data_IF_601603687991
#
_entry.id   IF_601603687991
#
_cell.length_a   1.000
_cell.length_b   1.000
_cell.length_c   1.000
_cell.angle_alpha   90.00
_cell.angle_beta   90.00
_cell.angle_gamma   90.00
#
_symmetry.space_group_name_H-M   'P 1'
#
loop_
_entity.id
_entity.type
_entity.pdbx_description
1 polymer ?
2 non-polymer ?
#
# COMPACT_ATOMS: atom_id res chain seq x y z
N UNK A 1 -6.96 -29.79 -11.79
CA UNK A 1 -6.02 -30.94 -11.60
C UNK A 1 -4.63 -30.45 -11.15
N UNK A 2 -3.59 -31.00 -11.77
CA UNK A 2 -2.21 -30.62 -11.46
C UNK A 2 -2.09 -29.09 -11.28
N UNK A 3 -1.28 -28.70 -10.30
CA UNK A 3 -1.08 -27.28 -10.00
C UNK A 3 -0.39 -26.57 -11.15
N UNK A 4 -1.15 -26.43 -12.23
CA UNK A 4 -0.63 -25.80 -13.43
C UNK A 4 -1.71 -24.99 -14.12
N UNK A 5 -1.31 -23.86 -14.71
CA UNK A 5 -2.27 -23.01 -15.40
C UNK A 5 -2.51 -21.68 -14.72
N UNK A 6 -3.25 -20.76 -15.36
CA UNK A 6 -3.55 -19.44 -14.81
C UNK A 6 -4.48 -19.48 -13.61
N UNK A 7 -4.06 -18.81 -12.53
CA UNK A 7 -4.84 -18.74 -11.30
C UNK A 7 -5.13 -17.29 -10.94
N UNK A 8 -6.40 -16.92 -10.85
CA UNK A 8 -6.76 -15.54 -10.52
C UNK A 8 -7.24 -15.37 -9.08
N UNK A 9 -6.38 -14.79 -8.24
CA UNK A 9 -6.69 -14.57 -6.83
C UNK A 9 -6.86 -13.12 -6.45
N UNK A 10 -7.85 -12.82 -5.61
CA UNK A 10 -8.07 -11.46 -5.18
C UNK A 10 -7.90 -11.34 -3.67
N UNK A 11 -7.19 -10.31 -3.22
CA UNK A 11 -6.97 -10.09 -1.80
C UNK A 11 -7.53 -8.70 -1.46
N UNK A 12 -7.99 -8.50 -0.23
CA UNK A 12 -8.50 -7.19 0.13
C UNK A 12 -7.29 -6.35 0.51
N UNK A 13 -7.35 -5.03 0.25
CA UNK A 13 -6.31 -4.03 0.53
C UNK A 13 -5.58 -4.14 1.87
N UNK A 14 -6.30 -4.59 2.91
CA UNK A 14 -5.70 -4.69 4.23
C UNK A 14 -5.00 -6.02 4.44
N UNK A 15 -4.95 -6.84 3.41
CA UNK A 15 -4.29 -8.14 3.53
C UNK A 15 -3.22 -8.36 2.47
N UNK A 16 -3.62 -8.21 1.21
CA UNK A 16 -2.71 -8.44 0.10
C UNK A 16 -1.28 -7.97 0.24
N UNK A 17 -1.05 -6.66 0.34
CA UNK A 17 0.29 -6.11 0.47
C UNK A 17 1.11 -6.54 1.68
N UNK A 18 0.45 -7.01 2.72
CA UNK A 18 1.19 -7.42 3.91
C UNK A 18 1.39 -8.93 4.00
N UNK A 19 0.53 -9.69 3.34
CA UNK A 19 0.59 -11.15 3.33
C UNK A 19 1.40 -11.72 2.18
N UNK A 20 1.16 -11.19 0.97
CA UNK A 20 1.83 -11.67 -0.24
C UNK A 20 3.34 -11.92 -0.18
N UNK A 21 4.12 -10.94 0.28
CA UNK A 21 5.56 -11.19 0.34
C UNK A 21 5.96 -12.39 1.18
N UNK A 22 5.07 -12.88 2.02
CA UNK A 22 5.36 -14.04 2.86
C UNK A 22 5.03 -15.38 2.22
N UNK A 23 4.00 -15.41 1.39
CA UNK A 23 3.60 -16.66 0.77
C UNK A 23 3.84 -16.81 -0.73
N UNK A 24 3.96 -15.70 -1.45
CA UNK A 24 4.16 -15.77 -2.90
C UNK A 24 5.43 -16.47 -3.36
N UNK A 25 6.60 -16.07 -2.82
CA UNK A 25 7.83 -16.74 -3.25
C UNK A 25 7.73 -18.24 -2.98
N UNK A 26 7.19 -18.59 -1.82
CA UNK A 26 7.00 -19.99 -1.43
C UNK A 26 6.09 -20.77 -2.40
N UNK A 27 4.96 -20.17 -2.77
CA UNK A 27 4.02 -20.82 -3.67
C UNK A 27 4.59 -21.03 -5.05
N UNK A 28 5.43 -20.10 -5.49
CA UNK A 28 6.04 -20.18 -6.80
C UNK A 28 6.99 -21.37 -6.89
N UNK A 29 7.78 -21.59 -5.84
CA UNK A 29 8.70 -22.72 -5.85
C UNK A 29 8.10 -23.97 -5.20
N UNK A 30 6.80 -24.19 -5.45
CA UNK A 30 6.08 -25.33 -4.92
C UNK A 30 4.98 -25.67 -5.92
N UNK A 31 4.72 -24.73 -6.82
CA UNK A 31 3.71 -24.90 -7.86
C UNK A 31 4.20 -24.06 -9.04
N UNK A 32 5.41 -24.38 -9.55
CA UNK A 32 6.08 -23.71 -10.67
C UNK A 32 5.26 -23.57 -11.94
N UNK A 33 4.28 -24.43 -12.15
CA UNK A 33 3.45 -24.33 -13.34
C UNK A 33 2.20 -23.50 -13.06
N UNK A 34 2.24 -22.76 -11.96
CA UNK A 34 1.12 -21.92 -11.57
C UNK A 34 1.31 -20.49 -12.06
N UNK A 35 0.43 -20.08 -12.97
CA UNK A 35 0.46 -18.73 -13.52
C UNK A 35 -0.41 -17.80 -12.68
N UNK A 36 0.26 -17.08 -11.77
CA UNK A 36 -0.40 -16.17 -10.85
C UNK A 36 -0.95 -14.88 -11.46
N UNK A 37 -2.04 -14.40 -10.88
CA UNK A 37 -2.70 -13.16 -11.30
C UNK A 37 -3.34 -12.55 -10.06
N UNK A 38 -2.69 -11.54 -9.49
CA UNK A 38 -3.17 -10.90 -8.28
C UNK A 38 -4.09 -9.70 -8.50
N UNK A 39 -5.30 -9.77 -7.95
CA UNK A 39 -6.26 -8.68 -8.07
C UNK A 39 -6.42 -8.09 -6.67
N UNK A 40 -6.96 -6.88 -6.60
CA UNK A 40 -7.16 -6.21 -5.32
C UNK A 40 -8.42 -5.36 -5.33
N UNK A 41 -9.31 -5.57 -4.37
CA UNK A 41 -10.56 -4.82 -4.27
C UNK A 41 -11.13 -5.00 -2.87
N UNK A 42 -12.27 -4.38 -2.61
CA UNK A 42 -12.94 -4.50 -1.31
C UNK A 42 -13.67 -5.83 -1.21
N UNK A 43 -14.10 -6.20 -0.02
CA UNK A 43 -14.79 -7.47 0.17
C UNK A 43 -16.05 -7.63 -0.67
N UNK A 44 -16.90 -6.62 -0.73
CA UNK A 44 -18.11 -6.77 -1.54
C UNK A 44 -17.68 -7.05 -2.98
N UNK A 45 -16.74 -6.24 -3.48
CA UNK A 45 -16.22 -6.38 -4.84
C UNK A 45 -15.66 -7.76 -5.11
N UNK A 46 -14.67 -8.18 -4.34
CA UNK A 46 -14.08 -9.49 -4.54
C UNK A 46 -15.12 -10.59 -4.45
N UNK A 47 -16.09 -10.43 -3.56
CA UNK A 47 -17.12 -11.43 -3.39
C UNK A 47 -18.03 -11.49 -4.62
N UNK A 48 -18.39 -10.33 -5.17
CA UNK A 48 -19.24 -10.29 -6.35
C UNK A 48 -18.53 -10.98 -7.50
N UNK A 49 -17.29 -10.60 -7.75
CA UNK A 49 -16.53 -11.21 -8.82
C UNK A 49 -16.34 -12.71 -8.68
N UNK A 50 -16.17 -13.19 -7.45
CA UNK A 50 -16.02 -14.62 -7.22
C UNK A 50 -17.27 -15.33 -7.69
N UNK A 51 -18.41 -14.74 -7.36
CA UNK A 51 -19.71 -15.27 -7.72
C UNK A 51 -19.90 -15.32 -9.24
N UNK A 52 -19.46 -14.28 -9.94
CA UNK A 52 -19.58 -14.18 -11.39
C UNK A 52 -18.70 -15.18 -12.10
N UNK A 53 -17.64 -15.63 -11.43
CA UNK A 53 -16.73 -16.58 -12.04
C UNK A 53 -15.46 -15.89 -12.48
N UNK A 54 -15.44 -14.57 -12.38
CA UNK A 54 -14.27 -13.79 -12.76
C UNK A 54 -13.04 -14.21 -11.98
N UNK A 55 -13.19 -14.48 -10.69
CA UNK A 55 -12.06 -14.86 -9.84
C UNK A 55 -12.11 -16.34 -9.47
N UNK A 56 -10.94 -16.95 -9.31
CA UNK A 56 -10.88 -18.36 -8.92
C UNK A 56 -11.00 -18.54 -7.41
N UNK A 57 -10.38 -17.64 -6.67
CA UNK A 57 -10.39 -17.67 -5.21
C UNK A 57 -10.14 -16.28 -4.65
N UNK A 58 -10.56 -16.05 -3.42
CA UNK A 58 -10.38 -14.77 -2.79
C UNK A 58 -9.82 -15.00 -1.41
N UNK A 59 -8.91 -14.13 -0.97
CA UNK A 59 -8.36 -14.22 0.37
C UNK A 59 -8.79 -12.95 1.11
N UNK A 60 -9.51 -13.11 2.21
CA UNK A 60 -9.96 -11.95 2.95
C UNK A 60 -10.23 -12.33 4.40
N UNK A 61 -10.73 -11.36 5.17
CA UNK A 61 -11.04 -11.62 6.55
C UNK A 61 -12.45 -12.15 6.51
N UNK A 62 -12.63 -13.39 6.96
CA UNK A 62 -13.95 -14.01 6.94
C UNK A 62 -14.96 -13.17 7.68
N UNK A 63 -16.07 -12.93 7.01
CA UNK A 63 -17.15 -12.14 7.54
C UNK A 63 -18.46 -12.90 7.32
N UNK A 64 -19.56 -12.30 7.74
CA UNK A 64 -20.85 -12.91 7.54
C UNK A 64 -21.07 -13.23 6.04
N UNK A 65 -20.93 -12.22 5.18
CA UNK A 65 -21.15 -12.43 3.75
C UNK A 65 -20.37 -13.55 3.07
N UNK A 66 -19.12 -13.80 3.49
CA UNK A 66 -18.35 -14.86 2.87
C UNK A 66 -18.86 -16.25 3.28
N UNK A 67 -20.05 -16.28 3.90
CA UNK A 67 -20.68 -17.52 4.38
C UNK A 67 -21.27 -18.39 3.26
N UNK A 68 -21.87 -17.73 2.28
CA UNK A 68 -22.49 -18.42 1.16
C UNK A 68 -21.49 -19.30 0.43
N UNK A 69 -20.21 -18.95 0.50
CA UNK A 69 -19.16 -19.71 -0.19
C UNK A 69 -18.48 -20.72 0.71
N UNK A 70 -17.49 -21.43 0.15
CA UNK A 70 -16.74 -22.39 0.94
C UNK A 70 -15.64 -21.59 1.63
N UNK A 71 -15.62 -21.60 2.95
CA UNK A 71 -14.59 -20.86 3.68
C UNK A 71 -13.48 -21.76 4.20
N UNK A 72 -12.24 -21.33 4.05
CA UNK A 72 -11.12 -22.12 4.53
C UNK A 72 -10.18 -21.28 5.39
N UNK A 73 -10.31 -21.39 6.72
CA UNK A 73 -9.46 -20.63 7.66
C UNK A 73 -7.97 -20.84 7.40
N UNK A 74 -7.25 -19.75 7.18
CA UNK A 74 -5.82 -19.83 6.95
C UNK A 74 -5.08 -19.59 8.27
N UNK A 75 -5.44 -18.52 8.97
CA UNK A 75 -4.81 -18.18 10.25
C UNK A 75 -5.53 -17.02 10.93
N UNK A 76 -5.36 -16.91 12.24
CA UNK A 76 -5.97 -15.81 13.00
C UNK A 76 -4.88 -14.76 13.11
N UNK A 77 -5.25 -13.52 12.84
CA UNK A 77 -4.29 -12.42 12.90
C UNK A 77 -4.70 -11.48 13.99
N UNK A 78 -3.82 -11.28 14.99
CA UNK A 78 -4.12 -10.37 16.10
C UNK A 78 -3.97 -8.90 15.63
N UNK A 79 -4.51 -7.97 16.38
CA UNK A 79 -4.40 -6.57 16.00
C UNK A 79 -3.74 -5.73 17.09
N UNK A 80 -2.65 -5.06 16.74
CA UNK A 80 -1.93 -4.23 17.71
C UNK A 80 -2.37 -2.80 17.65
N UNK A 81 -2.02 -2.05 18.69
CA UNK A 81 -2.36 -0.64 18.79
C UNK A 81 -1.22 0.17 18.22
N UNK A 82 -1.55 1.29 17.61
CA UNK A 82 -0.55 2.19 17.01
C UNK A 82 -0.78 3.60 17.54
N UNK A 83 0.26 4.14 18.16
CA UNK A 83 0.21 5.48 18.73
C UNK A 83 1.50 6.22 18.38
N UNK A 84 1.46 7.55 18.45
CA UNK A 84 2.63 8.37 18.18
C UNK A 84 3.55 8.37 19.41
N UNK A 85 4.85 8.48 19.20
CA UNK A 85 5.84 8.48 20.29
C UNK A 85 5.51 9.41 21.46
N UNK A 86 5.02 10.61 21.16
CA UNK A 86 4.69 11.58 22.21
C UNK A 86 3.42 11.24 22.96
N UNK A 87 3.07 9.97 23.00
CA UNK A 87 1.86 9.56 23.69
C UNK A 87 2.16 8.92 25.04
N UNK A 88 1.32 9.19 26.04
CA UNK A 88 1.45 8.66 27.41
C UNK A 88 1.78 7.16 27.45
N UNK A 89 0.96 6.37 26.77
CA UNK A 89 1.14 4.92 26.74
C UNK A 89 2.38 4.50 25.96
N UNK A 90 3.10 5.46 25.40
CA UNK A 90 4.29 5.14 24.60
C UNK A 90 5.26 4.19 25.28
N UNK A 91 5.28 4.21 26.60
CA UNK A 91 6.20 3.35 27.36
C UNK A 91 5.53 2.16 28.05
N UNK A 92 4.24 1.97 27.80
CA UNK A 92 3.49 0.86 28.37
C UNK A 92 3.99 -0.43 27.72
N UNK A 93 3.51 -1.57 28.21
CA UNK A 93 3.93 -2.84 27.68
C UNK A 93 2.77 -3.49 26.93
N UNK A 94 1.57 -3.00 27.22
CA UNK A 94 0.35 -3.50 26.62
C UNK A 94 -0.78 -2.62 27.08
N UNK A 95 -1.87 -2.58 26.31
CA UNK A 95 -2.99 -1.76 26.70
C UNK A 95 -4.29 -2.55 26.69
N UNK A 96 -5.01 -2.54 27.82
CA UNK A 96 -6.27 -3.29 27.83
C UNK A 96 -7.30 -2.47 27.05
N UNK A 97 -8.16 -3.16 26.30
CA UNK A 97 -9.21 -2.49 25.51
C UNK A 97 -9.98 -1.48 26.32
N UNK A 98 -10.22 -1.79 27.59
CA UNK A 98 -10.96 -0.88 28.46
C UNK A 98 -10.42 0.55 28.41
N UNK A 99 -9.10 0.69 28.37
CA UNK A 99 -8.48 2.01 28.32
C UNK A 99 -8.79 2.78 27.04
N UNK A 100 -9.22 2.06 26.00
CA UNK A 100 -9.54 2.71 24.73
C UNK A 100 -10.94 3.29 24.72
N UNK A 101 -11.93 2.42 24.94
CA UNK A 101 -13.35 2.81 24.96
C UNK A 101 -13.57 4.29 25.31
N UNK A 102 -12.77 4.79 26.26
CA UNK A 102 -12.87 6.18 26.67
C UNK A 102 -11.92 7.05 25.88
N UNK A 103 -12.11 7.10 24.57
CA UNK A 103 -11.27 7.89 23.68
C UNK A 103 -11.66 7.51 22.25
N UNK A 104 -11.33 8.36 21.27
CA UNK A 104 -11.66 8.00 19.90
C UNK A 104 -10.42 7.88 19.02
N UNK A 105 -10.54 6.97 18.06
CA UNK A 105 -9.45 6.67 17.18
C UNK A 105 -9.79 6.75 15.72
N UNK A 106 -8.74 6.85 14.90
CA UNK A 106 -8.88 6.92 13.45
C UNK A 106 -9.29 5.53 12.96
N UNK A 107 -10.17 5.48 11.99
CA UNK A 107 -10.63 4.24 11.43
C UNK A 107 -10.61 4.31 9.92
N UNK A 108 -10.68 3.16 9.27
CA UNK A 108 -10.72 3.14 7.82
C UNK A 108 -12.15 3.47 7.45
N UNK A 109 -12.35 3.77 6.17
CA UNK A 109 -13.68 4.09 5.66
C UNK A 109 -14.55 2.82 5.63
N UNK A 110 -15.87 3.01 5.58
CA UNK A 110 -16.81 1.89 5.50
C UNK A 110 -16.40 1.14 4.24
N UNK A 111 -16.53 -0.17 4.25
CA UNK A 111 -16.15 -0.93 3.07
C UNK A 111 -14.92 -1.76 3.37
N UNK A 112 -14.28 -1.44 4.49
CA UNK A 112 -13.12 -2.21 4.90
C UNK A 112 -13.49 -3.02 6.13
N UNK A 113 -13.45 -4.34 5.98
CA UNK A 113 -13.78 -5.26 7.07
C UNK A 113 -12.74 -5.19 8.21
N UNK A 114 -12.66 -3.99 8.79
CA UNK A 114 -11.77 -3.67 9.90
C UNK A 114 -12.57 -2.72 10.76
N UNK A 115 -13.26 -1.77 10.11
CA UNK A 115 -14.12 -0.84 10.84
C UNK A 115 -15.31 -1.66 11.34
N UNK A 116 -15.89 -2.41 10.41
CA UNK A 116 -17.03 -3.27 10.69
C UNK A 116 -16.49 -4.56 11.32
N UNK A 117 -15.53 -4.41 12.23
CA UNK A 117 -14.92 -5.58 12.86
C UNK A 117 -14.15 -5.22 14.12
N UNK A 118 -14.01 -3.93 14.37
CA UNK A 118 -13.32 -3.45 15.57
C UNK A 118 -14.19 -3.78 16.79
N UNK A 119 -14.08 -5.02 17.28
CA UNK A 119 -14.84 -5.52 18.44
C UNK A 119 -16.12 -4.70 18.60
N UNK A 120 -17.11 -5.04 17.76
CA UNK A 120 -18.36 -4.31 17.75
C UNK A 120 -18.05 -2.89 17.32
N UNK A 121 -18.64 -1.91 18.00
CA UNK A 121 -18.39 -0.51 17.66
C UNK A 121 -18.37 0.41 18.87
N UNK A 122 -17.97 -0.13 20.02
CA UNK A 122 -17.87 0.66 21.26
C UNK A 122 -16.93 1.86 21.03
N UNK A 123 -16.11 1.76 19.97
CA UNK A 123 -15.13 2.77 19.60
C UNK A 123 -15.73 3.81 18.63
N UNK A 130 -19.00 9.64 16.72
CA UNK A 130 -18.69 9.99 15.34
C UNK A 130 -17.21 10.41 15.19
N UNK A 131 -16.80 10.54 13.93
CA UNK A 131 -15.43 10.94 13.55
C UNK A 131 -15.47 11.16 12.02
N UNK A 132 -15.97 12.33 11.59
CA UNK A 132 -16.11 12.67 10.16
C UNK A 132 -14.83 12.86 9.33
N UNK A 133 -13.98 11.82 9.39
CA UNK A 133 -12.73 11.71 8.64
C UNK A 133 -12.33 10.24 8.69
N UNK A 134 -12.19 9.63 7.53
CA UNK A 134 -11.81 8.23 7.47
C UNK A 134 -10.59 8.12 6.57
N UNK A 135 -9.74 7.13 6.86
CA UNK A 135 -8.58 6.90 6.03
C UNK A 135 -9.12 6.02 4.92
N UNK A 136 -8.43 5.90 3.81
CA UNK A 136 -8.91 5.03 2.74
C UNK A 136 -7.92 3.90 2.55
N UNK A 137 -6.70 4.11 3.03
CA UNK A 137 -5.67 3.08 2.96
C UNK A 137 -5.12 2.87 4.35
N UNK A 138 -4.60 1.69 4.60
CA UNK A 138 -4.03 1.39 5.90
C UNK A 138 -2.80 2.25 6.09
N UNK A 139 -2.09 2.55 5.00
CA UNK A 139 -0.88 3.35 5.08
C UNK A 139 -1.19 4.80 5.42
N UNK A 140 -2.17 5.36 4.73
CA UNK A 140 -2.56 6.73 4.99
C UNK A 140 -2.93 6.80 6.46
N UNK A 141 -3.54 5.73 6.95
CA UNK A 141 -3.97 5.64 8.34
C UNK A 141 -2.75 5.63 9.25
N UNK A 142 -1.83 4.71 8.99
CA UNK A 142 -0.59 4.58 9.74
C UNK A 142 0.11 5.94 9.88
N UNK A 143 0.26 6.65 8.77
CA UNK A 143 0.95 7.94 8.80
C UNK A 143 0.22 9.08 9.50
N UNK A 144 -1.11 8.98 9.63
CA UNK A 144 -1.87 9.99 10.35
C UNK A 144 -1.44 9.89 11.82
N UNK A 145 -1.14 8.65 12.23
CA UNK A 145 -0.69 8.37 13.60
C UNK A 145 0.66 9.05 13.77
N UNK A 146 1.52 8.97 12.75
CA UNK A 146 2.83 9.60 12.80
C UNK A 146 2.65 11.11 12.95
N UNK A 147 1.73 11.68 12.18
CA UNK A 147 1.48 13.11 12.25
C UNK A 147 0.83 13.45 13.60
N UNK A 148 0.67 12.43 14.44
CA UNK A 148 0.06 12.63 15.75
C UNK A 148 -1.38 13.12 15.72
N UNK A 149 -2.16 12.64 14.76
CA UNK A 149 -3.55 13.06 14.64
C UNK A 149 -4.49 12.09 15.35
N UNK A 150 -3.95 11.06 15.97
CA UNK A 150 -4.76 10.07 16.68
C UNK A 150 -4.07 8.73 16.76
N UNK A 151 -4.77 7.73 17.29
CA UNK A 151 -4.25 6.37 17.41
C UNK A 151 -5.14 5.38 16.63
N UNK A 152 -4.69 4.14 16.45
CA UNK A 152 -5.52 3.21 15.69
C UNK A 152 -5.09 1.77 15.89
N UNK A 153 -5.88 0.83 15.39
CA UNK A 153 -5.54 -0.58 15.48
C UNK A 153 -5.07 -1.02 14.09
N UNK A 154 -4.11 -1.93 14.03
CA UNK A 154 -3.60 -2.40 12.74
C UNK A 154 -3.34 -3.88 12.77
N UNK A 155 -3.63 -4.57 11.65
CA UNK A 155 -3.38 -6.01 11.59
C UNK A 155 -1.89 -6.28 11.80
N UNK A 156 -1.57 -7.33 12.56
CA UNK A 156 -0.21 -7.67 12.87
C UNK A 156 0.74 -7.68 11.68
N UNK A 157 0.31 -8.25 10.56
CA UNK A 157 1.20 -8.31 9.41
C UNK A 157 1.58 -6.95 8.84
N UNK A 158 0.83 -5.91 9.19
CA UNK A 158 1.13 -4.58 8.71
C UNK A 158 1.98 -3.80 9.72
N UNK A 159 2.48 -4.51 10.74
CA UNK A 159 3.32 -3.90 11.77
C UNK A 159 4.78 -4.31 11.62
N UNK A 160 5.69 -3.33 11.64
CA UNK A 160 7.12 -3.64 11.51
C UNK A 160 7.65 -4.40 12.71
N UNK A 161 8.79 -5.09 12.52
CA UNK A 161 9.45 -5.87 13.57
C UNK A 161 9.80 -4.98 14.75
N UNK A 162 10.23 -3.75 14.47
CA UNK A 162 10.58 -2.82 15.52
C UNK A 162 9.34 -2.33 16.25
N UNK A 163 9.46 -2.20 17.57
CA UNK A 163 8.37 -1.72 18.40
C UNK A 163 8.10 -0.27 18.07
N UNK A 164 9.17 0.45 17.72
CA UNK A 164 9.04 1.86 17.40
C UNK A 164 9.58 2.09 16.01
N UNK A 165 8.98 3.04 15.30
CA UNK A 165 9.44 3.33 13.96
C UNK A 165 8.73 4.50 13.33
N UNK A 166 9.48 5.27 12.55
CA UNK A 166 8.97 6.45 11.87
C UNK A 166 7.96 7.24 12.70
N UNK A 167 8.32 7.51 13.96
CA UNK A 167 7.49 8.28 14.87
C UNK A 167 6.23 7.60 15.37
N UNK A 168 6.17 6.28 15.25
CA UNK A 168 5.01 5.52 15.68
C UNK A 168 5.43 4.34 16.55
N UNK A 169 4.64 4.09 17.59
CA UNK A 169 4.91 3.00 18.52
C UNK A 169 3.83 1.95 18.38
N UNK A 170 4.22 0.68 18.27
CA UNK A 170 3.24 -0.40 18.16
C UNK A 170 3.29 -1.29 19.41
N UNK A 171 2.21 -1.30 20.19
CA UNK A 171 2.13 -2.12 21.40
C UNK A 171 0.86 -2.98 21.42
N UNK A 172 0.97 -4.21 21.97
CA UNK A 172 -0.12 -5.19 22.09
C UNK A 172 -1.42 -4.68 22.72
N UNK A 173 -2.52 -5.21 22.20
CA UNK A 173 -3.87 -4.89 22.69
C UNK A 173 -4.31 -6.17 23.38
N UNK A 174 -4.71 -6.08 24.64
CA UNK A 174 -5.08 -7.27 25.40
C UNK A 174 -6.36 -7.12 26.22
N UNK A 175 -6.81 -8.26 26.76
CA UNK A 175 -8.02 -8.32 27.57
C UNK A 175 -9.21 -7.63 26.90
N UNK A 176 -9.68 -8.14 25.75
CA UNK A 176 -9.19 -9.33 25.02
C UNK A 176 -8.26 -8.92 23.89
N UNK A 177 -7.52 -9.88 23.34
CA UNK A 177 -6.64 -9.58 22.20
C UNK A 177 -7.53 -9.62 20.96
N UNK A 178 -7.70 -8.48 20.27
CA UNK A 178 -8.55 -8.39 19.07
C UNK A 178 -8.01 -9.31 17.96
N UNK A 179 -8.89 -10.05 17.32
CA UNK A 179 -8.43 -10.97 16.28
C UNK A 179 -9.36 -10.92 15.10
N UNK A 180 -8.87 -11.41 13.97
CA UNK A 180 -9.69 -11.50 12.78
C UNK A 180 -9.15 -12.75 12.11
N UNK A 181 -10.02 -13.49 11.45
CA UNK A 181 -9.61 -14.72 10.80
C UNK A 181 -9.46 -14.57 9.30
N UNK A 182 -8.26 -14.86 8.81
CA UNK A 182 -8.00 -14.75 7.39
C UNK A 182 -8.28 -16.11 6.76
N UNK A 183 -9.17 -16.13 5.78
CA UNK A 183 -9.47 -17.38 5.11
C UNK A 183 -9.44 -17.29 3.58
N UNK A 184 -9.40 -18.45 2.93
CA UNK A 184 -9.42 -18.53 1.48
C UNK A 184 -10.87 -18.87 1.14
N UNK A 185 -11.43 -18.25 0.12
CA UNK A 185 -12.82 -18.53 -0.24
C UNK A 185 -12.97 -18.83 -1.73
N UNK A 186 -13.71 -19.89 -2.05
CA UNK A 186 -13.95 -20.27 -3.44
C UNK A 186 -15.39 -20.74 -3.62
N UNK A 187 -15.93 -20.62 -4.84
CA UNK A 187 -17.32 -21.01 -5.12
C UNK A 187 -17.58 -22.48 -4.88
N UNK A 188 -18.61 -22.81 -4.10
CA UNK A 188 -18.91 -24.22 -3.84
C UNK A 188 -19.19 -24.95 -5.15
N UNK A 189 -18.68 -26.16 -5.25
CA UNK A 189 -18.89 -26.94 -6.45
C UNK A 189 -17.68 -26.91 -7.35
N UNK A 190 -17.10 -25.74 -7.53
CA UNK A 190 -15.91 -25.60 -8.38
C UNK A 190 -15.14 -26.89 -8.61
N UNK A 191 -15.04 -27.29 -9.87
CA UNK A 191 -14.31 -28.51 -10.25
C UNK A 191 -12.91 -28.52 -9.67
N UNK A 192 -12.30 -27.33 -9.59
CA UNK A 192 -10.94 -27.22 -9.09
C UNK A 192 -10.82 -27.17 -7.55
N UNK A 193 -11.80 -27.75 -6.88
CA UNK A 193 -11.83 -27.80 -5.41
C UNK A 193 -10.51 -28.29 -4.79
N UNK A 194 -9.93 -29.34 -5.37
CA UNK A 194 -8.66 -29.87 -4.87
C UNK A 194 -7.54 -28.84 -4.99
N UNK A 195 -7.54 -28.13 -6.12
CA UNK A 195 -6.56 -27.09 -6.43
C UNK A 195 -6.51 -26.14 -5.23
N UNK A 196 -7.59 -25.40 -5.06
CA UNK A 196 -7.74 -24.44 -3.99
C UNK A 196 -7.32 -25.06 -2.66
N UNK A 197 -7.78 -26.28 -2.44
CA UNK A 197 -7.47 -26.99 -1.20
C UNK A 197 -5.98 -27.04 -0.88
N UNK A 198 -5.17 -27.56 -1.80
CA UNK A 198 -3.72 -27.65 -1.56
C UNK A 198 -3.14 -26.26 -1.33
N UNK A 199 -3.68 -25.30 -2.06
CA UNK A 199 -3.24 -23.92 -1.96
C UNK A 199 -3.43 -23.45 -0.52
N UNK A 200 -4.66 -23.56 -0.01
CA UNK A 200 -4.93 -23.15 1.35
C UNK A 200 -4.04 -23.93 2.33
N UNK A 201 -3.71 -25.17 1.95
CA UNK A 201 -2.87 -26.03 2.77
C UNK A 201 -1.48 -25.42 2.92
N UNK A 202 -0.87 -25.18 1.77
CA UNK A 202 0.47 -24.60 1.69
C UNK A 202 0.59 -23.31 2.49
N UNK A 203 -0.41 -22.44 2.34
CA UNK A 203 -0.41 -21.18 3.04
C UNK A 203 -0.54 -21.41 4.54
N UNK A 204 -1.59 -22.14 4.92
CA UNK A 204 -1.86 -22.43 6.33
C UNK A 204 -0.61 -22.97 7.00
N UNK A 205 0.10 -23.83 6.29
CA UNK A 205 1.34 -24.42 6.79
C UNK A 205 2.36 -23.32 7.14
N UNK A 206 2.78 -22.58 6.11
CA UNK A 206 3.76 -21.51 6.24
C UNK A 206 3.42 -20.40 7.26
N UNK A 207 2.13 -20.15 7.49
CA UNK A 207 1.75 -19.11 8.45
C UNK A 207 1.48 -19.63 9.86
N UNK A 208 1.71 -20.93 10.06
CA UNK A 208 1.47 -21.54 11.36
C UNK A 208 2.46 -21.06 12.42
N UNK A 209 1.94 -20.67 13.57
CA UNK A 209 2.80 -20.18 14.65
C UNK A 209 3.73 -19.08 14.16
N UNK A 210 3.17 -18.20 13.32
CA UNK A 210 3.94 -17.11 12.75
C UNK A 210 3.93 -15.90 13.67
N UNK A 211 2.98 -15.87 14.60
CA UNK A 211 2.90 -14.74 15.50
C UNK A 211 3.41 -15.06 16.92
N UNK A 212 4.69 -15.43 16.97
CA UNK A 212 5.38 -15.78 18.21
C UNK A 212 6.85 -15.44 18.04
N UNK B 1 4.73 30.92 13.44
CA UNK B 1 3.58 30.16 13.92
C UNK B 1 2.52 29.91 12.83
N UNK B 2 2.49 30.77 11.81
CA UNK B 2 1.53 30.66 10.70
C UNK B 2 1.26 29.19 10.34
N UNK B 3 2.25 28.34 10.63
CA UNK B 3 2.12 26.93 10.39
C UNK B 3 1.34 26.32 11.57
N UNK B 4 0.07 26.70 11.67
CA UNK B 4 -0.81 26.21 12.72
C UNK B 4 -2.20 26.03 12.12
N UNK B 5 -2.90 24.98 12.55
CA UNK B 5 -4.24 24.73 12.05
C UNK B 5 -4.33 23.46 11.20
N UNK B 6 -5.54 23.08 10.79
CA UNK B 6 -5.77 21.89 9.97
C UNK B 6 -5.29 22.04 8.53
N UNK B 7 -4.51 21.06 8.09
CA UNK B 7 -3.98 21.04 6.74
C UNK B 7 -4.41 19.75 6.05
N UNK B 8 -5.04 19.88 4.89
CA UNK B 8 -5.50 18.71 4.15
C UNK B 8 -4.67 18.50 2.89
N UNK B 9 -3.86 17.45 2.92
CA UNK B 9 -2.99 17.13 1.80
C UNK B 9 -3.33 15.81 1.15
N UNK B 10 -3.25 15.76 -0.17
CA UNK B 10 -3.54 14.53 -0.89
C UNK B 10 -2.30 14.07 -1.65
N UNK B 11 -2.03 12.77 -1.62
CA UNK B 11 -0.89 12.20 -2.33
C UNK B 11 -1.45 11.13 -3.25
N UNK B 12 -0.83 10.90 -4.39
CA UNK B 12 -1.30 9.84 -5.27
C UNK B 12 -0.76 8.53 -4.70
N UNK B 13 -1.47 7.41 -4.94
CA UNK B 13 -1.10 6.07 -4.47
C UNK B 13 0.34 5.63 -4.68
N UNK B 14 0.97 6.08 -5.76
CA UNK B 14 2.35 5.68 -6.04
C UNK B 14 3.38 6.53 -5.35
N UNK B 15 2.93 7.47 -4.52
CA UNK B 15 3.84 8.36 -3.79
C UNK B 15 3.62 8.30 -2.29
N UNK B 16 2.40 8.67 -1.87
CA UNK B 16 2.05 8.68 -0.46
C UNK B 16 2.67 7.68 0.48
N UNK B 17 2.34 6.39 0.34
CA UNK B 17 2.88 5.35 1.21
C UNK B 17 4.40 5.19 1.22
N UNK B 18 5.06 5.60 0.16
CA UNK B 18 6.52 5.47 0.11
C UNK B 18 7.25 6.74 0.53
N UNK B 19 6.61 7.89 0.38
CA UNK B 19 7.21 9.17 0.75
C UNK B 19 6.92 9.60 2.19
N UNK B 20 5.67 9.45 2.61
CA UNK B 20 5.23 9.88 3.94
C UNK B 20 6.09 9.50 5.14
N UNK B 21 6.47 8.23 5.25
CA UNK B 21 7.31 7.86 6.40
C UNK B 21 8.64 8.60 6.47
N UNK B 22 9.04 9.26 5.38
CA UNK B 22 10.28 10.01 5.35
C UNK B 22 10.13 11.48 5.77
N UNK B 23 8.98 12.06 5.47
CA UNK B 23 8.80 13.47 5.79
C UNK B 23 7.80 13.82 6.87
N UNK B 24 6.87 12.91 7.18
CA UNK B 24 5.86 13.20 8.19
C UNK B 24 6.39 13.42 9.59
N UNK B 25 7.23 12.49 10.10
CA UNK B 25 7.75 12.70 11.47
C UNK B 25 8.50 14.04 11.54
N UNK B 26 9.26 14.34 10.48
CA UNK B 26 10.02 15.59 10.39
C UNK B 26 9.12 16.84 10.40
N UNK B 27 8.05 16.82 9.62
CA UNK B 27 7.14 17.95 9.57
C UNK B 27 6.42 18.18 10.89
N UNK B 28 6.14 17.10 11.61
CA UNK B 28 5.43 17.20 12.87
C UNK B 28 6.27 17.92 13.92
N UNK B 29 7.55 17.57 13.97
CA UNK B 29 8.48 18.19 14.91
C UNK B 29 9.17 19.39 14.23
N UNK B 30 8.37 20.19 13.52
CA UNK B 30 8.87 21.38 12.82
C UNK B 30 7.69 22.34 12.68
N UNK B 31 6.48 21.81 12.81
CA UNK B 31 5.25 22.59 12.74
C UNK B 31 4.27 21.87 13.66
N UNK B 32 4.63 21.72 14.93
CA UNK B 32 3.78 21.04 15.91
C UNK B 32 2.34 21.50 15.95
N UNK B 33 2.09 22.77 15.62
CA UNK B 33 0.70 23.25 15.65
C UNK B 33 -0.01 22.97 14.33
N UNK B 34 0.56 22.05 13.56
CA UNK B 34 0.00 21.68 12.27
C UNK B 34 -0.83 20.42 12.40
N UNK B 35 -2.12 20.54 12.08
CA UNK B 35 -3.06 19.43 12.15
C UNK B 35 -3.19 18.75 10.79
N UNK B 36 -2.44 17.67 10.62
CA UNK B 36 -2.41 16.87 9.38
C UNK B 36 -3.66 16.05 9.04
N UNK B 37 -3.93 15.95 7.74
CA UNK B 37 -5.05 15.18 7.22
C UNK B 37 -4.67 14.63 5.85
N UNK B 38 -4.26 13.37 5.83
CA UNK B 38 -3.81 12.72 4.61
C UNK B 38 -4.89 12.05 3.76
N UNK B 39 -5.04 12.49 2.52
CA UNK B 39 -6.02 11.91 1.60
C UNK B 39 -5.26 11.14 0.53
N UNK B 40 -5.94 10.23 -0.17
CA UNK B 40 -5.29 9.46 -1.23
C UNK B 40 -6.24 9.19 -2.36
N UNK B 41 -5.83 9.56 -3.57
CA UNK B 41 -6.64 9.36 -4.75
C UNK B 41 -5.74 9.46 -5.97
N UNK B 42 -6.34 9.31 -7.14
CA UNK B 42 -5.58 9.40 -8.38
C UNK B 42 -5.33 10.86 -8.71
N UNK B 43 -4.47 11.09 -9.68
CA UNK B 43 -4.15 12.45 -10.10
C UNK B 43 -5.35 13.30 -10.53
N UNK B 44 -6.28 12.73 -11.32
CA UNK B 44 -7.44 13.49 -11.76
C UNK B 44 -8.31 13.81 -10.55
N UNK B 45 -8.54 12.81 -9.70
CA UNK B 45 -9.35 12.99 -8.49
C UNK B 45 -8.78 14.10 -7.60
N UNK B 46 -7.52 13.95 -7.19
CA UNK B 46 -6.87 14.93 -6.35
C UNK B 46 -6.92 16.33 -6.94
N UNK B 47 -6.59 16.43 -8.22
CA UNK B 47 -6.59 17.72 -8.91
C UNK B 47 -7.96 18.39 -8.88
N UNK B 48 -9.02 17.60 -9.04
CA UNK B 48 -10.37 18.15 -8.99
C UNK B 48 -10.66 18.67 -7.58
N UNK B 49 -10.33 17.87 -6.58
CA UNK B 49 -10.55 18.28 -5.20
C UNK B 49 -9.73 19.49 -4.80
N UNK B 50 -8.53 19.63 -5.35
CA UNK B 50 -7.69 20.78 -5.03
C UNK B 50 -8.41 22.04 -5.52
N UNK B 51 -8.98 21.93 -6.71
CA UNK B 51 -9.68 23.03 -7.33
C UNK B 51 -10.93 23.45 -6.54
N UNK B 52 -11.64 22.48 -5.98
CA UNK B 52 -12.86 22.70 -5.20
C UNK B 52 -12.55 23.39 -3.90
N UNK B 53 -11.35 23.17 -3.40
CA UNK B 53 -10.97 23.76 -2.14
C UNK B 53 -11.03 22.70 -1.06
N UNK B 54 -11.56 21.53 -1.42
CA UNK B 54 -11.64 20.45 -0.47
C UNK B 54 -10.24 20.15 0.04
N UNK B 55 -9.23 20.27 -0.82
CA UNK B 55 -7.85 20.02 -0.42
C UNK B 55 -7.03 21.31 -0.39
N UNK B 56 -6.07 21.38 0.52
CA UNK B 56 -5.19 22.54 0.65
C UNK B 56 -3.98 22.48 -0.29
N UNK B 57 -3.48 21.27 -0.48
CA UNK B 57 -2.33 21.04 -1.35
C UNK B 57 -2.28 19.57 -1.75
N UNK B 58 -1.66 19.30 -2.89
CA UNK B 58 -1.56 17.94 -3.40
C UNK B 58 -0.12 17.64 -3.74
N UNK B 59 0.34 16.44 -3.42
CA UNK B 59 1.68 16.04 -3.79
C UNK B 59 1.54 14.91 -4.80
N UNK B 60 2.08 15.11 -5.99
CA UNK B 60 1.98 14.07 -7.00
C UNK B 60 3.16 14.20 -7.97
N UNK B 61 3.14 13.39 -9.01
CA UNK B 61 4.18 13.45 -10.03
C UNK B 61 3.64 14.47 -11.01
N UNK B 62 4.36 15.58 -11.17
CA UNK B 62 3.91 16.63 -12.08
C UNK B 62 3.62 16.13 -13.48
N UNK B 63 2.44 16.50 -13.98
CA UNK B 63 2.03 16.11 -15.30
C UNK B 63 1.53 17.35 -16.03
N UNK B 64 1.08 17.15 -17.26
CA UNK B 64 0.54 18.23 -18.04
C UNK B 64 -0.59 18.90 -17.26
N UNK B 65 -1.59 18.14 -16.82
CA UNK B 65 -2.74 18.70 -16.09
C UNK B 65 -2.46 19.54 -14.84
N UNK B 66 -1.40 19.22 -14.08
CA UNK B 66 -1.09 19.99 -12.87
C UNK B 66 -0.48 21.34 -13.24
N UNK B 67 -0.61 21.71 -14.52
CA UNK B 67 -0.07 22.97 -15.05
C UNK B 67 -0.89 24.20 -14.70
N UNK B 68 -2.21 24.02 -14.68
CA UNK B 68 -3.12 25.11 -14.35
C UNK B 68 -2.83 25.66 -12.95
N UNK B 69 -2.30 24.84 -12.07
CA UNK B 69 -2.02 25.28 -10.70
C UNK B 69 -0.58 25.72 -10.53
N UNK B 70 -0.21 26.05 -9.30
CA UNK B 70 1.15 26.48 -9.00
C UNK B 70 1.92 25.20 -8.70
N UNK B 71 2.96 24.92 -9.46
CA UNK B 71 3.73 23.70 -9.24
C UNK B 71 5.04 23.96 -8.55
N UNK B 72 5.35 23.16 -7.53
CA UNK B 72 6.59 23.33 -6.82
C UNK B 72 7.39 22.03 -6.78
N UNK B 73 8.44 21.92 -7.61
CA UNK B 73 9.27 20.73 -7.67
C UNK B 73 9.88 20.38 -6.31
N UNK B 74 9.71 19.14 -5.89
CA UNK B 74 10.27 18.72 -4.61
C UNK B 74 11.55 17.94 -4.85
N UNK B 75 11.50 16.99 -5.79
CA UNK B 75 12.67 16.19 -6.12
C UNK B 75 12.39 15.29 -7.31
N UNK B 76 13.44 14.87 -8.00
CA UNK B 76 13.28 13.98 -9.15
C UNK B 76 13.48 12.59 -8.59
N UNK B 77 12.62 11.67 -8.99
CA UNK B 77 12.71 10.30 -8.48
C UNK B 77 13.02 9.36 -9.62
N UNK B 78 14.15 8.66 -9.56
CA UNK B 78 14.50 7.72 -10.62
C UNK B 78 13.64 6.44 -10.51
N UNK B 79 13.61 5.65 -11.57
CA UNK B 79 12.82 4.42 -11.55
C UNK B 79 13.66 3.21 -11.86
N UNK B 80 13.66 2.25 -10.94
CA UNK B 80 14.42 1.02 -11.13
C UNK B 80 13.60 -0.09 -11.73
N UNK B 81 14.30 -1.09 -12.26
CA UNK B 81 13.67 -2.24 -12.88
C UNK B 81 13.49 -3.30 -11.80
N UNK B 82 12.42 -4.08 -11.94
CA UNK B 82 12.12 -5.13 -10.97
C UNK B 82 11.87 -6.41 -11.72
N UNK B 83 12.64 -7.44 -11.36
CA UNK B 83 12.54 -8.74 -11.99
C UNK B 83 12.62 -9.83 -10.92
N UNK B 84 12.16 -11.03 -11.27
CA UNK B 84 12.20 -12.17 -10.36
C UNK B 84 13.59 -12.76 -10.39
N UNK B 85 14.03 -13.34 -9.27
CA UNK B 85 15.36 -13.93 -9.18
C UNK B 85 15.74 -14.86 -10.33
N UNK B 86 14.81 -15.73 -10.73
CA UNK B 86 15.10 -16.67 -11.82
C UNK B 86 15.18 -16.02 -13.18
N UNK B 87 15.53 -14.74 -13.23
CA UNK B 87 15.62 -14.05 -14.51
C UNK B 87 17.07 -13.89 -14.94
N UNK B 88 17.33 -13.97 -16.25
CA UNK B 88 18.66 -13.84 -16.86
C UNK B 88 19.44 -12.63 -16.33
N UNK B 89 18.81 -11.45 -16.40
CA UNK B 89 19.45 -10.22 -15.97
C UNK B 89 19.65 -10.16 -14.45
N UNK B 90 19.11 -11.15 -13.75
CA UNK B 90 19.22 -11.18 -12.30
C UNK B 90 20.60 -10.85 -11.76
N UNK B 91 21.63 -11.13 -12.55
CA UNK B 91 23.00 -10.89 -12.11
C UNK B 91 23.66 -9.70 -12.80
N UNK B 92 22.88 -8.97 -13.60
CA UNK B 92 23.41 -7.80 -14.28
C UNK B 92 23.64 -6.71 -13.26
N UNK B 93 24.22 -5.60 -13.69
CA UNK B 93 24.53 -4.51 -12.80
C UNK B 93 23.66 -3.30 -13.16
N UNK B 94 23.10 -3.36 -14.35
CA UNK B 94 22.23 -2.32 -14.85
C UNK B 94 21.68 -2.77 -16.19
N UNK B 95 20.56 -2.22 -16.59
CA UNK B 95 19.97 -2.61 -17.84
C UNK B 95 19.63 -1.39 -18.67
N UNK B 96 20.08 -1.36 -19.92
CA UNK B 96 19.77 -0.21 -20.77
C UNK B 96 18.34 -0.38 -21.27
N UNK B 97 17.60 0.73 -21.33
CA UNK B 97 16.22 0.70 -21.79
C UNK B 97 16.05 -0.10 -23.07
N UNK B 98 17.02 0.02 -23.96
CA UNK B 98 16.99 -0.70 -25.23
C UNK B 98 16.66 -2.19 -25.05
N UNK B 99 17.29 -2.82 -24.06
CA UNK B 99 17.05 -4.25 -23.81
C UNK B 99 15.60 -4.56 -23.47
N UNK B 100 14.86 -3.55 -23.03
CA UNK B 100 13.47 -3.76 -22.66
C UNK B 100 12.58 -3.76 -23.87
N UNK B 101 12.98 -2.99 -24.89
CA UNK B 101 12.26 -2.84 -26.15
C UNK B 101 11.36 -4.04 -26.48
N UNK B 102 11.83 -5.24 -26.17
CA UNK B 102 11.05 -6.42 -26.44
C UNK B 102 10.96 -7.40 -25.29
N UNK B 103 10.01 -7.17 -24.38
CA UNK B 103 9.81 -8.06 -23.24
C UNK B 103 8.42 -7.91 -22.58
N UNK B 104 8.12 -8.79 -21.62
CA UNK B 104 6.85 -8.77 -20.92
C UNK B 104 6.85 -7.69 -19.82
N UNK B 105 6.30 -6.52 -20.14
CA UNK B 105 6.27 -5.43 -19.17
C UNK B 105 4.92 -5.16 -18.48
N UNK B 106 4.78 -5.62 -17.22
CA UNK B 106 3.57 -5.42 -16.42
C UNK B 106 3.41 -3.94 -16.06
N UNK B 107 2.20 -3.40 -16.19
CA UNK B 107 1.99 -1.98 -15.89
C UNK B 107 0.79 -1.65 -15.02
N UNK B 108 0.82 -0.48 -14.40
CA UNK B 108 -0.31 -0.06 -13.58
C UNK B 108 -1.47 0.25 -14.51
N UNK B 109 -2.68 0.17 -13.97
CA UNK B 109 -3.87 0.42 -14.76
C UNK B 109 -3.91 1.87 -15.23
N UNK B 110 -4.78 2.15 -16.20
CA UNK B 110 -4.92 3.50 -16.71
C UNK B 110 -5.41 4.33 -15.54
N UNK B 111 -4.91 5.55 -15.42
CA UNK B 111 -5.33 6.38 -14.32
C UNK B 111 -4.21 6.47 -13.31
N UNK B 112 -3.01 6.14 -13.77
CA UNK B 112 -1.83 6.22 -12.94
C UNK B 112 -0.70 6.84 -13.75
N UNK B 113 -0.28 8.04 -13.36
CA UNK B 113 0.77 8.76 -14.06
C UNK B 113 2.13 8.06 -13.88
N UNK B 114 2.18 6.84 -14.40
CA UNK B 114 3.37 5.99 -14.39
C UNK B 114 3.26 5.26 -15.71
N UNK B 115 2.06 4.74 -15.99
CA UNK B 115 1.81 4.08 -17.26
C UNK B 115 2.06 5.19 -18.27
N UNK B 116 1.13 6.15 -18.27
CA UNK B 116 1.17 7.30 -19.16
C UNK B 116 2.57 7.93 -19.23
N UNK B 117 3.43 7.62 -18.25
CA UNK B 117 4.77 8.19 -18.27
C UNK B 117 5.49 7.62 -19.51
N UNK B 118 5.31 6.31 -19.72
CA UNK B 118 5.91 5.55 -20.84
C UNK B 118 7.07 6.24 -21.61
N UNK B 119 8.21 6.44 -20.92
CA UNK B 119 9.40 7.07 -21.51
C UNK B 119 9.52 6.61 -22.97
N UNK B 120 10.01 5.39 -23.17
CA UNK B 120 10.19 4.85 -24.51
C UNK B 120 8.99 4.14 -25.14
N UNK B 121 9.27 3.42 -26.22
CA UNK B 121 8.25 2.66 -26.97
C UNK B 121 8.59 1.16 -26.95
N UNK B 122 7.62 0.35 -26.53
CA UNK B 122 7.79 -1.11 -26.44
C UNK B 122 6.83 -1.89 -27.35
N UNK B 123 6.13 -2.85 -26.74
CA UNK B 123 5.13 -3.69 -27.41
C UNK B 123 3.77 -3.30 -26.81
N UNK B 124 3.12 -2.30 -27.43
CA UNK B 124 1.83 -1.80 -26.97
C UNK B 124 1.33 -0.70 -27.90
N UNK B 131 -0.44 -7.98 -24.31
CA UNK B 131 -0.51 -7.48 -22.94
C UNK B 131 -1.98 -7.16 -22.60
N UNK B 132 -2.54 -7.87 -21.61
CA UNK B 132 -3.94 -7.64 -21.20
C UNK B 132 -4.29 -7.90 -19.72
N UNK B 133 -3.47 -7.35 -18.84
CA UNK B 133 -3.67 -7.45 -17.39
C UNK B 133 -3.05 -6.22 -16.75
N UNK B 134 -3.82 -5.54 -15.91
CA UNK B 134 -3.31 -4.36 -15.24
C UNK B 134 -3.39 -4.51 -13.74
N UNK B 135 -2.35 -4.04 -13.07
CA UNK B 135 -2.28 -4.08 -11.63
C UNK B 135 -3.07 -2.86 -11.21
N UNK B 136 -3.56 -2.80 -9.98
CA UNK B 136 -4.27 -1.61 -9.57
C UNK B 136 -3.49 -0.92 -8.47
N UNK B 137 -2.58 -1.67 -7.86
CA UNK B 137 -1.72 -1.15 -6.81
C UNK B 137 -0.29 -1.48 -7.14
N UNK B 138 0.62 -0.64 -6.67
CA UNK B 138 2.03 -0.84 -6.91
C UNK B 138 2.48 -2.12 -6.24
N UNK B 139 1.86 -2.44 -5.10
CA UNK B 139 2.21 -3.64 -4.36
C UNK B 139 1.74 -4.89 -5.09
N UNK B 140 0.48 -4.88 -5.53
CA UNK B 140 -0.03 -6.02 -6.25
C UNK B 140 0.87 -6.24 -7.47
N UNK B 141 1.36 -5.15 -8.04
CA UNK B 141 2.26 -5.19 -9.19
C UNK B 141 3.59 -5.83 -8.78
N UNK B 142 4.21 -5.29 -7.74
CA UNK B 142 5.47 -5.81 -7.22
C UNK B 142 5.40 -7.32 -7.02
N UNK B 143 4.36 -7.81 -6.36
CA UNK B 143 4.20 -9.23 -6.10
C UNK B 143 3.93 -10.14 -7.32
N UNK B 144 3.46 -9.57 -8.42
CA UNK B 144 3.23 -10.34 -9.64
C UNK B 144 4.63 -10.67 -10.16
N UNK B 145 5.57 -9.76 -9.90
CA UNK B 145 6.96 -9.93 -10.30
C UNK B 145 7.50 -11.11 -9.51
N UNK B 146 7.16 -11.14 -8.22
CA UNK B 146 7.60 -12.21 -7.34
C UNK B 146 7.08 -13.55 -7.87
N UNK B 147 5.81 -13.58 -8.26
CA UNK B 147 5.22 -14.80 -8.80
C UNK B 147 5.81 -15.13 -10.18
N UNK B 148 6.77 -14.33 -10.63
CA UNK B 148 7.39 -14.57 -11.92
C UNK B 148 6.47 -14.41 -13.11
N UNK B 149 5.48 -13.51 -13.01
CA UNK B 149 4.55 -13.31 -14.11
C UNK B 149 4.99 -12.22 -15.07
N UNK B 150 6.13 -11.58 -14.78
CA UNK B 150 6.64 -10.53 -15.64
C UNK B 150 7.59 -9.61 -14.90
N UNK B 151 8.01 -8.53 -15.57
CA UNK B 151 8.92 -7.54 -14.97
C UNK B 151 8.26 -6.17 -15.02
N UNK B 152 8.80 -5.20 -14.28
CA UNK B 152 8.19 -3.87 -14.26
C UNK B 152 9.12 -2.78 -13.77
N UNK B 153 8.68 -1.54 -13.94
CA UNK B 153 9.46 -0.40 -13.47
C UNK B 153 8.78 0.09 -12.19
N UNK B 154 9.57 0.55 -11.21
CA UNK B 154 9.02 1.02 -9.94
C UNK B 154 9.71 2.26 -9.44
N UNK B 155 8.96 3.20 -8.86
CA UNK B 155 9.59 4.41 -8.35
C UNK B 155 10.61 4.03 -7.28
N UNK B 156 11.75 4.72 -7.27
CA UNK B 156 12.82 4.45 -6.33
C UNK B 156 12.39 4.35 -4.87
N UNK B 157 11.51 5.24 -4.43
CA UNK B 157 11.07 5.19 -3.04
C UNK B 157 10.32 3.91 -2.67
N UNK B 158 9.83 3.20 -3.69
CA UNK B 158 9.08 1.98 -3.47
C UNK B 158 9.99 0.76 -3.56
N UNK B 159 11.31 1.00 -3.59
CA UNK B 159 12.27 -0.08 -3.69
C UNK B 159 13.04 -0.23 -2.39
N UNK B 160 13.18 -1.47 -1.89
CA UNK B 160 13.91 -1.71 -0.64
C UNK B 160 15.40 -1.50 -0.77
N UNK B 161 16.10 -1.32 0.36
CA UNK B 161 17.54 -1.12 0.36
C UNK B 161 18.26 -2.29 -0.27
N UNK B 162 17.91 -3.51 0.13
CA UNK B 162 18.55 -4.71 -0.43
C UNK B 162 18.30 -4.85 -1.93
N UNK B 163 19.38 -5.15 -2.65
CA UNK B 163 19.28 -5.33 -4.09
C UNK B 163 18.29 -6.47 -4.36
N UNK B 164 18.34 -7.48 -3.50
CA UNK B 164 17.47 -8.66 -3.62
C UNK B 164 16.57 -8.75 -2.40
N UNK B 165 15.33 -9.18 -2.59
CA UNK B 165 14.40 -9.31 -1.47
C UNK B 165 13.07 -9.97 -1.83
N UNK B 166 12.61 -10.85 -0.94
CA UNK B 166 11.37 -11.58 -1.12
C UNK B 166 11.19 -12.08 -2.56
N UNK B 167 12.24 -12.72 -3.07
CA UNK B 167 12.21 -13.26 -4.42
C UNK B 167 12.22 -12.28 -5.57
N UNK B 168 12.57 -11.02 -5.29
CA UNK B 168 12.61 -10.01 -6.32
C UNK B 168 13.97 -9.32 -6.34
N UNK B 169 14.44 -8.98 -7.54
CA UNK B 169 15.73 -8.30 -7.70
C UNK B 169 15.49 -6.90 -8.27
N UNK B 170 16.09 -5.89 -7.65
CA UNK B 170 15.92 -4.52 -8.14
C UNK B 170 17.24 -3.98 -8.69
N UNK B 171 17.28 -3.72 -10.00
CA UNK B 171 18.49 -3.20 -10.63
C UNK B 171 18.22 -1.95 -11.47
N UNK B 172 19.18 -1.00 -11.47
CA UNK B 172 19.10 0.27 -12.21
C UNK B 172 18.72 0.17 -13.67
N UNK B 173 18.01 1.20 -14.13
CA UNK B 173 17.56 1.32 -15.51
C UNK B 173 18.37 2.50 -16.03
N UNK B 174 19.08 2.30 -17.13
CA UNK B 174 19.93 3.36 -17.66
C UNK B 174 19.83 3.55 -19.16
N UNK B 175 20.44 4.65 -19.63
CA UNK B 175 20.47 5.01 -21.05
C UNK B 175 19.09 4.95 -21.68
N UNK B 176 18.17 5.82 -21.23
CA UNK B 176 18.32 6.84 -20.18
C UNK B 176 17.75 6.34 -18.86
N UNK B 177 18.11 7.03 -17.76
CA UNK B 177 17.59 6.65 -16.44
C UNK B 177 16.21 7.30 -16.36
N UNK B 178 15.15 6.47 -16.30
CA UNK B 178 13.78 7.00 -16.23
C UNK B 178 13.58 7.81 -14.97
N UNK B 179 13.03 9.01 -15.14
CA UNK B 179 12.77 9.88 -14.00
C UNK B 179 11.37 10.45 -14.04
N UNK B 180 10.95 10.92 -12.87
CA UNK B 180 9.67 11.56 -12.69
C UNK B 180 9.90 12.61 -11.62
N UNK B 181 9.22 13.74 -11.73
CA UNK B 181 9.38 14.81 -10.76
C UNK B 181 8.22 14.94 -9.79
N UNK B 182 8.54 14.77 -8.52
CA UNK B 182 7.53 14.89 -7.50
C UNK B 182 7.46 16.35 -7.06
N UNK B 183 6.25 16.91 -7.13
CA UNK B 183 6.05 18.30 -6.75
C UNK B 183 4.81 18.52 -5.91
N UNK B 184 4.77 19.66 -5.22
CA UNK B 184 3.65 20.06 -4.38
C UNK B 184 2.84 21.00 -5.25
N UNK B 185 1.52 20.87 -5.22
CA UNK B 185 0.69 21.74 -6.03
C UNK B 185 -0.42 22.37 -5.20
N UNK B 186 -0.61 23.68 -5.36
CA UNK B 186 -1.65 24.39 -4.63
C UNK B 186 -2.28 25.43 -5.54
N UNK B 187 -3.49 25.87 -5.16
CA UNK B 187 -4.23 26.85 -5.93
C UNK B 187 -3.53 28.18 -6.12
N UNK B 188 -3.54 28.70 -7.35
CA UNK B 188 -2.88 30.01 -7.53
C UNK B 188 -3.75 31.08 -6.86
N UNK B 189 -3.12 32.00 -6.15
CA UNK B 189 -3.90 33.03 -5.48
C UNK B 189 -4.13 32.75 -4.01
N UNK B 190 -4.36 31.49 -3.67
CA UNK B 190 -4.60 31.11 -2.28
C UNK B 190 -3.88 32.01 -1.27
N UNK B 191 -4.63 32.59 -0.32
CA UNK B 191 -4.10 33.47 0.72
C UNK B 191 -3.03 32.80 1.58
N UNK B 192 -3.07 31.48 1.66
CA UNK B 192 -2.07 30.76 2.46
C UNK B 192 -0.87 30.35 1.64
N UNK B 193 -0.65 31.05 0.54
CA UNK B 193 0.47 30.81 -0.34
C UNK B 193 1.78 30.59 0.45
N UNK B 194 2.07 31.50 1.38
CA UNK B 194 3.29 31.36 2.16
C UNK B 194 3.34 30.04 2.91
N UNK B 195 2.20 29.64 3.45
CA UNK B 195 2.03 28.41 4.20
C UNK B 195 2.62 27.26 3.39
N UNK B 196 1.97 26.98 2.26
CA UNK B 196 2.37 25.92 1.36
C UNK B 196 3.85 26.05 0.98
N UNK B 197 4.28 27.28 0.71
CA UNK B 197 5.66 27.57 0.35
C UNK B 197 6.67 27.02 1.35
N UNK B 198 6.47 27.33 2.62
CA UNK B 198 7.39 26.84 3.65
C UNK B 198 7.33 25.34 3.71
N UNK B 199 6.14 24.81 3.49
CA UNK B 199 5.93 23.38 3.53
C UNK B 199 6.78 22.69 2.47
N UNK B 200 6.68 23.17 1.23
CA UNK B 200 7.46 22.58 0.15
C UNK B 200 8.95 22.77 0.44
N UNK B 201 9.28 23.86 1.11
CA UNK B 201 10.65 24.17 1.47
C UNK B 201 11.20 23.03 2.33
N UNK B 202 10.52 22.82 3.45
CA UNK B 202 10.86 21.79 4.41
C UNK B 202 11.09 20.44 3.75
N UNK B 203 10.12 20.02 2.96
CA UNK B 203 10.20 18.74 2.27
C UNK B 203 11.40 18.67 1.33
N UNK B 204 11.51 19.65 0.43
CA UNK B 204 12.60 19.72 -0.56
C UNK B 204 13.95 19.59 0.15
N UNK B 205 14.07 20.28 1.28
CA UNK B 205 15.27 20.24 2.09
C UNK B 205 15.60 18.78 2.45
N UNK B 206 14.73 18.18 3.26
CA UNK B 206 14.86 16.80 3.72
C UNK B 206 15.06 15.73 2.64
N UNK B 207 14.54 15.96 1.44
CA UNK B 207 14.70 14.98 0.37
C UNK B 207 15.90 15.28 -0.53
N UNK B 208 16.56 16.42 -0.31
CA UNK B 208 17.69 16.78 -1.14
C UNK B 208 18.81 15.75 -1.00
N UNK B 209 19.23 15.22 -2.15
CA UNK B 209 20.28 14.22 -2.16
C UNK B 209 19.90 12.97 -1.37
N UNK B 210 18.76 12.38 -1.75
CA UNK B 210 18.28 11.17 -1.09
C UNK B 210 18.65 9.97 -1.97
N UNK B 211 19.12 10.25 -3.18
CA UNK B 211 19.48 9.18 -4.07
C UNK B 211 20.95 9.29 -4.49
N UNK B 212 21.85 9.28 -3.51
CA UNK B 212 23.28 9.39 -3.80
C UNK B 212 24.14 8.44 -2.97
#
# INVERSE_FOLDING_TARGET
>A
ETMSGPLHIGLIPTVGPYLLPHIIPMLHQTFPKLEMYLHEAQTHQLLAQLDSGKLDAVILALVKESEAFIEVPLFDEPMLLAIYEDHPWANREAVPMADLAGEKLLMLEDGHSLRDQAMGFCFEAGADEDTHFRATSLETLRNMVAAGSGITLLPALAVPPERKRDGVVYLPAIKPEPRRTIGLVYRPGSPLRSRYEQLAEAIRARMDGHFDKVLKQAV
>B
ETMSGPLHIGLIPTVGPYLLPHIIPMLHQTFPKLEMYLHEAQTHQLLAQLDSGKLDAVILALVKESEAFIEVPLFDEPMLLAIYEDHPWANREAVPMADLAGEKLLMLEDGHSLRDQAMGFCFEAGADEDTHFRATSLETLRNMVAAGSGITLLPALAVPPERKRDGVVYLPAIKPEPRRTIGLVYRPGSPLRSRYEQLAEAIRARMDGHFDKVLKQAV
#
